data_IF_643240425507
#
_entry.id   IF_643240425507
#
_cell.length_a   1.000
_cell.length_b   1.000
_cell.length_c   1.000
_cell.angle_alpha   90.00
_cell.angle_beta   90.00
_cell.angle_gamma   90.00
#
_symmetry.space_group_name_H-M   'P 1'
#
loop_
_entity.id
_entity.type
_entity.pdbx_description
1 polymer ?
#
# COMPACT_ATOMS: atom_id res chain seq x y z
N UNK A 1 -11.60 11.23 -6.36
CA UNK A 1 -11.92 10.70 -7.47
C UNK A 1 -13.20 10.31 -8.29
N UNK A 2 -14.46 10.10 -7.50
CA UNK A 2 -15.71 10.17 -8.45
C UNK A 2 -16.16 11.38 -9.77
N UNK A 3 -15.99 12.69 -8.73
CA UNK A 3 -15.96 13.85 -10.04
C UNK A 3 -15.40 13.91 -11.85
N UNK A 4 -13.85 13.51 -11.51
CA UNK A 4 -13.42 13.28 -12.40
C UNK A 4 -13.33 11.80 -13.30
N UNK A 5 -13.71 11.05 -12.42
CA UNK A 5 -13.92 9.73 -13.31
C UNK A 5 -15.92 9.90 -13.79
N UNK A 6 -16.55 10.61 -13.33
CA UNK A 6 -18.07 10.79 -13.75
C UNK A 6 -17.53 11.93 -15.16
N UNK A 7 -16.90 12.88 -14.86
CA UNK A 7 -16.61 13.75 -16.07
C UNK A 7 -16.26 12.59 -17.42
N UNK A 8 -15.68 11.48 -17.34
CA UNK A 8 -14.87 10.84 -17.95
C UNK A 8 -16.27 9.83 -18.61
N UNK A 9 -16.67 9.61 -18.13
CA UNK A 9 -17.82 7.99 -18.27
C UNK A 9 -19.08 8.33 -17.28
N UNK A 10 -19.87 6.88 -16.86
CA UNK A 10 -21.40 7.04 -16.25
C UNK A 10 -21.43 7.25 -15.15
N UNK A 11 -21.99 7.62 -14.36
CA UNK A 11 -22.72 7.84 -12.78
C UNK A 11 -21.90 6.14 -11.95
N UNK A 12 -22.24 5.25 -12.91
CA UNK A 12 -22.13 3.64 -12.44
C UNK A 12 -20.78 3.21 -12.59
N UNK A 13 -20.34 4.11 -13.51
CA UNK A 13 -18.28 3.47 -13.61
C UNK A 13 -17.42 4.13 -12.64
N UNK A 14 -17.81 5.56 -12.16
CA UNK A 14 -17.88 6.77 -11.28
C UNK A 14 -17.60 6.23 -9.75
N UNK A 15 -18.42 5.34 -9.64
CA UNK A 15 -19.20 5.08 -8.18
C UNK A 15 -18.33 3.67 -8.09
N UNK A 16 -18.16 2.81 -9.09
CA UNK A 16 -17.12 1.65 -9.02
C UNK A 16 -15.74 2.11 -9.02
N UNK A 17 -15.36 2.39 -9.14
CA UNK A 17 -13.87 3.03 -9.38
C UNK A 17 -13.93 3.99 -8.35
N UNK A 18 -14.59 4.72 -7.57
CA UNK A 18 -14.28 5.49 -5.81
C UNK A 18 -14.61 4.49 -4.81
N UNK A 19 -15.02 3.48 -5.31
CA UNK A 19 -15.46 1.97 -4.35
C UNK A 19 -14.17 1.09 -4.26
N UNK A 20 -13.27 1.06 -5.51
CA UNK A 20 -12.50 -0.20 -5.53
C UNK A 20 -11.07 1.24 -4.70
N UNK A 21 -11.28 2.49 -4.86
CA UNK A 21 -10.30 3.51 -4.32
C UNK A 21 -10.01 3.05 -2.95
N UNK A 22 -11.24 3.48 -2.60
CA UNK A 22 -11.72 3.42 -1.01
C UNK A 22 -11.46 2.02 -0.21
N UNK A 23 -11.80 1.13 -0.97
CA UNK A 23 -11.64 -0.23 -0.14
C UNK A 23 -10.14 -0.42 -0.34
N UNK A 24 -9.07 -0.26 -1.45
CA UNK A 24 -7.86 -0.10 -1.24
C UNK A 24 -7.14 0.62 -0.26
N UNK A 25 -7.93 1.76 -0.30
CA UNK A 25 -7.54 2.31 0.98
C UNK A 25 -7.36 1.72 2.10
N UNK A 26 -8.79 1.54 2.81
CA UNK A 26 -9.18 1.00 3.70
C UNK A 26 -8.38 -0.23 4.08
N UNK A 27 -7.86 -1.19 3.30
CA UNK A 27 -7.11 -2.27 3.10
C UNK A 27 -5.50 -1.78 3.40
N UNK A 28 -5.15 -0.66 3.05
CA UNK A 28 -3.64 0.20 2.71
C UNK A 28 -3.56 0.90 4.62
N UNK A 29 -5.30 1.32 5.08
CA UNK A 29 -4.77 1.62 6.46
C UNK A 29 -4.79 0.59 7.94
N UNK A 30 -5.57 -0.39 7.27
CA UNK A 30 -5.88 -1.58 7.95
C UNK A 30 -4.36 -2.20 8.14
N UNK A 31 -3.97 -2.66 6.85
CA UNK A 31 -2.90 -3.46 6.63
C UNK A 31 -1.85 -2.28 7.60
N UNK A 32 -1.90 -0.97 7.71
CA UNK A 32 -0.54 -0.17 7.78
C UNK A 32 -0.57 -0.03 9.55
N UNK A 33 -1.86 -0.11 10.01
CA UNK A 33 -2.21 -0.52 10.95
C UNK A 33 -1.73 -1.88 12.03
N UNK A 34 -1.89 -2.96 11.38
CA UNK A 34 -1.72 -4.03 11.43
C UNK A 34 -0.16 -4.73 11.62
N UNK A 35 0.61 -3.64 10.68
CA UNK A 35 2.27 -3.55 10.97
C UNK A 35 2.69 -3.08 11.76
N UNK A 36 2.23 -2.30 12.65
CA UNK A 36 2.80 -1.89 13.86
C UNK A 36 2.57 -2.04 14.94
N UNK A 37 1.05 -2.35 14.63
CA UNK A 37 0.41 -2.75 16.05
C UNK A 37 0.08 -4.41 16.71
N UNK A 38 -0.42 -4.82 15.73
CA UNK A 38 -0.56 -6.06 15.80
C UNK A 38 0.44 -7.48 15.72
N UNK A 39 0.34 -7.78 16.73
CA UNK A 39 1.19 -9.16 17.22
C UNK A 39 1.10 -10.20 16.09
N UNK A 40 0.69 -10.24 15.28
CA UNK A 40 0.49 -11.58 14.62
C UNK A 40 1.31 -12.19 13.43
N UNK A 41 1.60 -13.66 13.78
CA UNK A 41 3.07 -14.45 12.80
C UNK A 41 2.50 -14.80 11.68
N UNK A 42 1.72 -14.31 11.01
CA UNK A 42 1.52 -15.09 9.54
C UNK A 42 2.76 -14.57 8.68
N UNK A 43 3.03 -15.48 7.66
CA UNK A 43 4.36 -15.43 6.62
C UNK A 43 3.31 -13.71 6.43
N UNK A 44 2.75 -13.58 5.79
CA UNK A 44 2.93 -12.45 4.79
C UNK A 44 3.05 -11.14 5.75
N UNK A 45 2.69 -11.27 6.78
CA UNK A 45 2.02 -10.15 7.76
C UNK A 45 3.42 -9.65 8.00
N UNK A 46 4.44 -10.95 8.70
CA UNK A 46 5.84 -10.40 8.92
C UNK A 46 6.94 -10.12 8.00
N UNK A 47 6.57 -10.11 6.51
CA UNK A 47 7.23 -9.82 5.81
C UNK A 47 6.94 -8.53 5.54
N UNK A 48 5.33 -8.22 5.37
CA UNK A 48 5.07 -6.58 5.33
C UNK A 48 5.94 -5.87 6.66
N UNK A 49 5.39 -6.36 8.33
CA UNK A 49 6.31 -5.97 9.43
C UNK A 49 8.08 -5.63 8.86
N UNK A 50 9.13 -6.32 7.95
CA UNK A 50 10.36 -6.35 8.07
C UNK A 50 10.19 -5.48 6.96
N UNK A 51 9.55 -5.26 6.08
CA UNK A 51 9.44 -4.15 4.48
C UNK A 51 9.24 -2.88 5.25
N UNK A 52 8.12 -2.57 6.28
CA UNK A 52 7.74 -1.40 6.66
C UNK A 52 8.95 -0.54 7.79
N UNK A 53 9.74 -1.79 8.14
CA UNK A 53 10.50 -1.90 9.58
C UNK A 53 11.67 -0.84 8.89
N UNK A 54 12.11 -1.32 7.26
CA UNK A 54 13.11 -0.95 7.03
C UNK A 54 12.56 0.50 6.48
N UNK A 55 11.36 0.98 5.70
CA UNK A 55 11.50 1.98 5.39
C UNK A 55 11.00 3.37 6.57
N UNK A 56 10.98 2.77 7.81
CA UNK A 56 10.93 3.72 9.16
C UNK A 56 12.37 4.01 9.33
N UNK A 57 13.29 2.74 9.29
CA UNK A 57 14.80 3.25 9.65
C UNK A 57 15.55 2.74 8.64
N UNK A 58 15.67 3.89 7.48
CA UNK A 58 16.15 3.61 6.25
C UNK A 58 17.96 3.57 6.43
N UNK A 59 18.45 3.03 5.84
CA UNK A 59 19.61 2.80 5.87
C UNK A 59 20.42 3.67 4.67
N UNK A 60 22.03 4.33 5.43
CA UNK A 60 22.57 5.48 3.68
C UNK A 60 22.56 4.68 2.85
N UNK A 61 22.08 5.10 1.64
CA UNK A 61 22.98 3.92 0.49
C UNK A 61 21.67 2.99 0.19
N UNK A 62 20.41 2.76 1.06
CA UNK A 62 19.66 1.66 0.96
C UNK A 62 18.65 1.86 0.29
N UNK A 63 17.53 1.01 -0.25
CA UNK A 63 16.09 1.62 -1.09
C UNK A 63 15.33 1.69 0.01
N UNK A 64 14.25 2.67 -0.26
CA UNK A 64 12.88 2.85 1.16
C UNK A 64 12.01 2.57 1.54
N UNK A 65 12.03 1.10 0.30
CA UNK A 65 10.81 0.35 0.76
C UNK A 65 9.09 0.84 0.57
N UNK A 66 9.07 1.96 0.27
CA UNK A 66 7.82 2.20 0.27
C UNK A 66 6.56 1.97 0.57
N UNK A 67 6.03 0.47 0.01
CA UNK A 67 4.82 0.17 -0.33
C UNK A 67 4.37 -0.96 1.10
N UNK A 68 3.59 -0.42 1.38
CA UNK A 68 3.06 -1.18 2.31
C UNK A 68 2.50 -2.34 2.28
N UNK A 69 1.23 -2.28 1.60
CA UNK A 69 0.69 -3.80 1.37
C UNK A 69 1.15 -4.19 0.19
N UNK A 70 2.02 -3.94 -0.52
CA UNK A 70 2.05 -5.30 -1.64
C UNK A 70 3.93 -4.18 -1.67
N UNK A 71 5.10 -4.82 -2.03
CA UNK A 71 6.95 -4.53 -2.95
C UNK A 71 6.17 -4.57 -4.62
N UNK A 72 5.28 -4.41 -5.01
CA UNK A 72 5.46 -4.42 -6.41
C UNK A 72 5.66 -3.13 -7.00
N UNK A 73 5.15 -2.02 -6.30
CA UNK A 73 5.66 -0.55 -7.09
C UNK A 73 6.96 -0.24 -6.46
N UNK A 74 7.43 -0.31 -5.57
CA UNK A 74 8.60 -0.96 -4.65
C UNK A 74 10.09 -1.34 -6.17
N UNK A 75 9.23 -2.51 -6.46
CA UNK A 75 9.93 -3.16 -7.77
C UNK A 75 10.40 -1.90 -8.69
N UNK A 76 9.10 -2.12 -9.46
CA UNK A 76 8.74 -1.35 -10.82
C UNK A 76 9.61 -0.11 -11.16
N UNK A 77 9.54 0.58 -9.60
CA UNK A 77 10.21 1.76 -8.98
C UNK A 77 11.50 1.93 -9.13
N UNK A 78 12.03 0.88 -8.47
CA UNK A 78 13.39 0.40 -8.12
C UNK A 78 13.61 1.08 -6.08
N UNK A 79 12.52 1.36 -5.82
CA UNK A 79 12.63 1.10 -4.63
C UNK A 79 12.76 -0.06 -3.56
N UNK A 80 12.95 -1.24 -3.95
CA UNK A 80 12.13 -2.28 -3.66
C UNK A 80 14.24 -2.40 -2.92
N UNK A 81 14.37 -2.50 -1.52
CA UNK A 81 15.65 -2.85 -1.16
C UNK A 81 16.30 -4.38 -1.80
N UNK A 82 17.48 -4.68 -1.76
CA UNK A 82 17.65 -5.81 -2.14
C UNK A 82 18.33 -7.07 -1.16
#
# INVERSE_FOLDING_TARGET
>A
VFAPAWMLGTAWQASALTLGVLAGYLAYATTHHAVHHWRGHGPWLLARKRWHARHHQPRVGAAPCFGVTSGLWDRIFGSAGR
#
